data_IF_204117907265
#
_entry.id   IF_204117907265
#
_cell.length_a   1.000
_cell.length_b   1.000
_cell.length_c   1.000
_cell.angle_alpha   90.00
_cell.angle_beta   90.00
_cell.angle_gamma   90.00
#
_symmetry.space_group_name_H-M   'P 1'
#
loop_
_entity.id
_entity.type
_entity.pdbx_description
1 polymer ?
#
# COMPACT_ATOMS: atom_id res chain seq x y z
N UNK A 1 3.15 17.26 -27.68
CA UNK A 1 4.07 15.97 -26.79
C UNK A 1 4.13 15.06 -27.11
N UNK A 2 5.37 14.44 -27.64
CA UNK A 2 5.03 12.78 -28.44
C UNK A 2 5.06 11.92 -27.21
N UNK A 3 4.90 10.48 -27.94
CA UNK A 3 4.56 9.39 -26.69
C UNK A 3 6.26 9.00 -26.11
N UNK A 4 7.04 9.14 -26.54
CA UNK A 4 8.13 9.14 -25.84
C UNK A 4 8.25 10.12 -24.39
N UNK A 5 8.21 11.54 -24.67
CA UNK A 5 8.02 12.51 -23.37
C UNK A 5 7.07 12.26 -22.71
N UNK A 6 6.05 11.29 -23.21
CA UNK A 6 4.66 10.96 -21.98
C UNK A 6 5.41 9.91 -21.19
N UNK A 7 6.40 9.03 -22.19
CA UNK A 7 7.02 7.51 -21.42
C UNK A 7 7.84 8.20 -20.29
N UNK A 8 8.68 9.01 -20.49
CA UNK A 8 9.81 9.79 -19.78
C UNK A 8 9.12 10.03 -18.16
N UNK A 9 7.79 11.06 -18.41
CA UNK A 9 7.12 11.48 -18.21
C UNK A 9 6.38 10.48 -16.64
N UNK A 10 5.95 9.11 -17.31
CA UNK A 10 5.55 7.74 -16.74
C UNK A 10 6.66 7.35 -16.01
N UNK A 11 7.67 7.12 -16.26
CA UNK A 11 8.69 6.68 -15.52
C UNK A 11 9.49 7.55 -14.56
N UNK A 12 9.15 8.47 -14.19
CA UNK A 12 9.54 9.61 -13.30
C UNK A 12 8.28 8.91 -12.18
N UNK A 13 7.19 9.09 -12.82
CA UNK A 13 5.80 9.20 -11.88
C UNK A 13 6.18 7.92 -10.97
N UNK A 14 6.84 6.92 -11.43
CA UNK A 14 6.89 5.17 -11.68
C UNK A 14 7.55 4.92 -10.36
N UNK A 15 8.75 5.94 -10.38
CA UNK A 15 10.18 5.98 -9.50
C UNK A 15 9.59 6.73 -8.62
N UNK A 16 8.46 7.53 -8.10
CA UNK A 16 8.01 8.43 -6.85
C UNK A 16 6.85 7.39 -6.80
N UNK A 17 6.31 6.47 -6.96
CA UNK A 17 5.20 5.62 -6.98
C UNK A 17 6.08 4.32 -5.98
N UNK A 18 7.15 4.08 -6.53
CA UNK A 18 8.42 3.13 -5.83
C UNK A 18 8.40 3.79 -4.42
N UNK A 19 8.88 4.73 -4.56
CA UNK A 19 9.28 5.32 -3.21
C UNK A 19 8.09 5.64 -2.05
N UNK A 20 7.05 5.78 -2.19
CA UNK A 20 6.08 5.74 -1.66
C UNK A 20 5.76 4.41 -0.93
N UNK A 21 5.95 3.04 -1.79
CA UNK A 21 5.66 2.16 -2.08
C UNK A 21 6.50 1.35 -0.27
N UNK A 22 7.96 1.13 -1.11
CA UNK A 22 9.00 1.85 0.40
C UNK A 22 8.64 2.11 1.48
N UNK A 23 8.20 3.49 1.15
CA UNK A 23 8.29 3.48 3.08
C UNK A 23 6.64 3.57 3.44
N UNK A 24 5.54 3.51 2.86
CA UNK A 24 4.32 2.48 3.31
C UNK A 24 4.48 1.45 3.64
N UNK A 25 5.47 0.34 3.05
CA UNK A 25 6.10 -1.20 3.89
C UNK A 25 6.55 -0.53 5.20
N UNK A 26 7.86 0.26 5.22
CA UNK A 26 8.54 0.36 6.39
C UNK A 26 7.55 0.57 7.45
N UNK A 27 6.54 1.60 7.63
CA UNK A 27 5.67 1.86 7.86
C UNK A 27 4.78 0.94 8.74
N UNK A 28 4.52 0.21 7.72
CA UNK A 28 4.07 -1.40 8.23
C UNK A 28 4.63 -2.16 8.99
N UNK A 29 5.97 -2.28 9.07
CA UNK A 29 6.91 -2.91 9.93
C UNK A 29 6.89 -2.70 10.78
N UNK A 30 7.19 -1.32 11.21
CA UNK A 30 6.90 -0.81 12.25
C UNK A 30 5.83 -0.76 13.20
N UNK A 31 4.82 -0.98 12.36
CA UNK A 31 3.26 -1.52 12.98
C UNK A 31 3.47 -3.23 13.49
N UNK A 32 3.57 -3.80 12.89
CA UNK A 32 3.88 -5.29 13.02
C UNK A 32 5.03 -5.57 14.51
N UNK A 33 6.08 -4.82 14.25
CA UNK A 33 6.94 -4.94 15.22
C UNK A 33 5.57 -4.23 16.85
N UNK A 34 5.00 -3.47 16.45
CA UNK A 34 4.16 -3.35 17.91
C UNK A 34 3.24 -3.77 18.22
N UNK A 35 2.26 -4.51 16.94
CA UNK A 35 1.82 -5.61 17.17
C UNK A 35 2.39 -6.87 17.94
N UNK A 36 3.45 -7.67 17.09
CA UNK A 36 4.33 -8.28 17.81
C UNK A 36 4.55 -8.24 19.64
N UNK A 37 4.68 -7.25 19.92
CA UNK A 37 5.32 -7.02 21.17
C UNK A 37 3.83 -6.84 22.49
N UNK A 38 2.50 -6.55 21.36
CA UNK A 38 1.10 -6.54 22.15
C UNK A 38 0.26 -7.45 22.09
N UNK A 39 1.40 -8.87 21.16
CA UNK A 39 0.21 -10.16 20.56
C UNK A 39 -1.04 -9.67 20.01
N UNK A 40 -0.83 -8.85 18.84
CA UNK A 40 -2.10 -8.28 18.37
C UNK A 40 -1.82 -9.33 16.81
N UNK A 41 -3.15 -9.47 16.39
CA UNK A 41 -3.20 -9.95 15.08
C UNK A 41 -2.79 -9.34 14.23
N UNK A 42 -1.72 -10.00 13.16
CA UNK A 42 -1.69 -8.76 12.13
C UNK A 42 -2.57 -8.27 10.98
N UNK A 43 -3.70 -9.17 10.84
CA UNK A 43 -4.57 -9.16 9.92
C UNK A 43 -5.76 -8.41 10.47
N UNK A 44 -6.68 -7.30 10.29
CA UNK A 44 -7.31 -6.03 10.74
C UNK A 44 -8.11 -5.53 9.44
N UNK A 45 -9.84 -6.37 9.42
CA UNK A 45 -10.26 -6.40 8.40
C UNK A 45 -10.85 -5.23 8.74
N UNK A 46 -11.37 -4.51 9.73
CA UNK A 46 -12.07 -3.00 10.26
C UNK A 46 -11.06 -1.98 9.94
N UNK A 47 -9.49 -2.15 9.89
CA UNK A 47 -8.26 -1.19 9.13
C UNK A 47 -8.82 -1.10 7.79
N UNK A 48 -8.66 -2.50 6.81
CA UNK A 48 -8.54 -2.40 5.58
C UNK A 48 -9.58 -1.88 5.20
N UNK A 49 -10.91 -2.38 5.67
CA UNK A 49 -12.42 -1.22 5.09
C UNK A 49 -12.31 -0.03 5.65
N UNK A 50 -12.15 0.78 6.28
CA UNK A 50 -11.29 2.12 6.38
C UNK A 50 -10.52 2.63 5.44
N UNK A 51 -9.48 1.80 4.94
CA UNK A 51 -8.44 2.42 4.09
C UNK A 51 -9.14 2.50 2.59
N UNK A 52 -10.00 1.61 2.31
CA UNK A 52 -10.44 1.16 0.97
C UNK A 52 -11.74 2.67 0.85
N UNK A 53 -12.68 2.73 1.96
CA UNK A 53 -13.53 3.89 2.28
C UNK A 53 -13.01 5.26 1.75
N UNK A 54 -11.82 5.55 2.53
CA UNK A 54 -11.26 7.01 1.99
C UNK A 54 -10.59 6.67 0.96
N UNK A 55 -9.74 5.98 0.55
CA UNK A 55 -8.95 5.54 -0.71
C UNK A 55 -10.57 6.21 -2.00
N UNK A 56 -11.76 5.76 -2.28
CA UNK A 56 -12.51 6.08 -2.71
C UNK A 56 -13.26 7.15 -2.63
N UNK A 57 -13.29 7.51 -1.36
CA UNK A 57 -13.50 8.62 -1.07
C UNK A 57 -13.04 9.76 -1.60
N UNK A 58 -11.42 9.98 -1.58
CA UNK A 58 -10.39 10.95 -2.52
C UNK A 58 -10.27 10.33 -3.69
N UNK A 59 -10.74 9.52 -4.35
CA UNK A 59 -10.65 9.16 -5.91
C UNK A 59 -11.01 10.52 -6.30
N UNK A 60 -10.65 11.49 -7.34
CA UNK A 60 -10.79 12.52 -8.33
C UNK A 60 -10.34 12.23 -9.49
N UNK A 61 -9.47 11.16 -9.20
CA UNK A 61 -9.12 10.64 -10.87
C UNK A 61 -9.69 9.82 -11.68
N UNK A 62 -9.14 9.45 -12.94
CA UNK A 62 -9.88 9.04 -13.72
C UNK A 62 -10.01 7.49 -14.20
N UNK A 63 -9.38 6.91 -13.02
CA UNK A 63 -9.42 5.15 -12.56
C UNK A 63 -11.22 5.69 -11.72
N UNK A 64 -11.46 4.34 -11.79
CA UNK A 64 -12.50 4.15 -11.45
C UNK A 64 -12.42 3.66 -9.52
N UNK A 65 -13.32 4.13 -8.83
CA UNK A 65 -13.35 3.15 -7.54
C UNK A 65 -12.68 1.61 -7.19
N UNK A 66 -13.13 1.19 -8.49
CA UNK A 66 -13.27 -0.40 -8.20
C UNK A 66 -11.56 -0.52 -8.44
N UNK A 67 -11.17 -0.19 -9.34
CA UNK A 67 -9.56 -0.22 -9.67
C UNK A 67 -8.59 0.49 -8.71
N UNK A 68 -8.87 1.42 -7.78
CA UNK A 68 -8.31 1.79 -6.90
C UNK A 68 -8.60 0.90 -5.71
N UNK A 69 -9.37 0.28 -5.27
CA UNK A 69 -9.66 -0.74 -4.47
C UNK A 69 -8.96 -1.74 -5.02
N UNK A 70 -8.86 -2.44 -5.85
CA UNK A 70 -7.67 -3.64 -6.34
C UNK A 70 -6.37 -3.18 -6.31
N UNK A 71 -5.83 -1.72 -6.23
CA UNK A 71 -4.31 -1.40 -6.39
C UNK A 71 -4.03 -1.35 -4.69
N UNK A 72 -5.04 -0.79 -4.03
CA UNK A 72 -4.91 -0.66 -2.51
C UNK A 72 -4.98 -2.01 -1.98
N UNK A 73 -5.46 -2.89 -2.51
CA UNK A 73 -5.71 -4.03 -1.48
C UNK A 73 -4.22 -4.82 -1.62
N UNK A 74 -3.85 -4.90 -3.29
CA UNK A 74 -2.48 -5.51 -3.71
C UNK A 74 -1.56 -4.52 -2.44
N UNK A 75 -1.63 -3.29 -2.37
CA UNK A 75 -0.58 -2.68 -1.79
C UNK A 75 -0.30 -3.14 -0.19
N UNK A 76 -1.79 -3.67 0.40
CA UNK A 76 -1.80 -4.09 1.89
C UNK A 76 -1.28 -4.79 1.95
N UNK A 77 -1.71 -6.30 0.99
CA UNK A 77 -1.02 -7.70 0.75
C UNK A 77 0.14 -7.51 1.32
N UNK A 78 0.77 -6.82 0.15
CA UNK A 78 2.22 -7.23 0.17
C UNK A 78 2.74 -6.62 1.19
N UNK A 79 2.49 -5.59 2.48
CA UNK A 79 2.91 -4.91 3.47
C UNK A 79 2.48 -5.87 4.94
N UNK A 80 0.72 -6.85 4.48
CA UNK A 80 1.01 -8.18 5.46
C UNK A 80 1.76 -9.04 5.06
N UNK A 81 2.19 -9.41 4.48
CA UNK A 81 3.38 -10.82 3.64
C UNK A 81 4.81 -10.65 4.53
N UNK A 82 5.33 -8.94 4.38
CA UNK A 82 6.46 -8.61 5.42
C UNK A 82 5.84 -8.52 6.64
N UNK A 83 5.27 -8.11 7.10
CA UNK A 83 4.56 -8.09 8.90
C UNK A 83 4.45 -9.84 9.22
N UNK A 84 4.10 -10.59 8.53
CA UNK A 84 4.01 -11.81 8.97
C UNK A 84 5.57 -12.47 9.18
N UNK A 85 6.21 -12.38 7.63
CA UNK A 85 7.96 -13.03 7.74
C UNK A 85 8.67 -11.94 9.09
N UNK A 86 8.59 -11.11 9.20
CA UNK A 86 8.85 -10.40 10.46
C UNK A 86 8.75 -11.32 11.91
N UNK A 87 7.26 -11.46 11.73
CA UNK A 87 6.54 -12.04 12.89
C UNK A 87 6.40 -13.28 13.52
N UNK A 88 7.12 -13.95 12.06
CA UNK A 88 7.31 -15.15 12.14
C UNK A 88 9.00 -15.84 12.39
N UNK A 89 9.60 -14.77 12.26
CA UNK A 89 11.41 -14.73 12.23
C UNK A 89 11.46 -14.54 13.97
N UNK A 90 11.15 -15.86 15.03
CA UNK A 90 11.93 -16.13 16.26
C UNK A 90 11.56 -17.40 16.16
#
# INVERSE_FOLDING_TARGET
>A
MDIDSIRTQIDQLDDQLLELFNRRAALALSIGEIKKVQQLAVYDPNREKRIFSRMQQANLGPLDNSAIVRLFERVIDESRSLERILTKGK
#
